data_IF_090798384970
#
_entry.id   IF_090798384970
#
_cell.length_a   1.000
_cell.length_b   1.000
_cell.length_c   1.000
_cell.angle_alpha   90.00
_cell.angle_beta   90.00
_cell.angle_gamma   90.00
#
_symmetry.space_group_name_H-M   'P 1'
#
loop_
_entity.id
_entity.type
_entity.pdbx_description
1 polymer ?
#
# COMPACT_ATOMS: atom_id res chain seq x y z
N UNK A 1 11.77 -14.04 46.97
CA UNK A 1 10.60 -13.22 46.73
C UNK A 1 10.94 -12.17 45.81
N UNK A 2 12.15 -11.69 46.25
CA UNK A 2 13.29 -10.82 45.09
C UNK A 2 13.18 -11.31 43.79
N UNK A 3 13.39 -12.03 43.56
CA UNK A 3 14.09 -12.13 42.13
C UNK A 3 12.92 -12.97 41.48
N UNK A 4 11.91 -13.51 41.65
CA UNK A 4 10.45 -13.53 41.03
C UNK A 4 9.89 -12.07 40.83
N UNK A 5 9.77 -11.52 41.31
CA UNK A 5 9.22 -10.03 41.29
C UNK A 5 10.16 -9.19 40.40
N UNK A 6 11.28 -9.29 40.14
CA UNK A 6 11.94 -8.54 38.58
C UNK A 6 11.81 -9.36 37.91
N UNK A 7 12.05 -10.85 37.75
CA UNK A 7 11.97 -11.22 36.34
C UNK A 7 10.36 -11.01 35.76
N UNK A 8 9.18 -10.83 36.88
CA UNK A 8 7.74 -10.59 36.43
C UNK A 8 7.80 -9.27 35.91
N UNK A 9 8.63 -8.19 36.86
CA UNK A 9 8.41 -7.18 36.06
C UNK A 9 8.91 -6.69 34.65
N UNK A 10 10.00 -7.58 34.55
CA UNK A 10 10.77 -7.41 33.15
C UNK A 10 9.83 -7.65 32.13
N UNK A 11 8.77 -8.94 32.47
CA UNK A 11 7.38 -9.84 31.65
C UNK A 11 6.86 -8.45 31.05
N UNK A 12 6.12 -7.97 32.16
CA UNK A 12 5.40 -7.21 32.07
C UNK A 12 5.74 -6.18 31.38
N UNK A 13 6.83 -5.86 31.46
CA UNK A 13 7.78 -3.84 30.76
C UNK A 13 7.76 -4.38 29.17
N UNK A 14 8.02 -6.09 28.53
CA UNK A 14 8.32 -6.17 27.61
C UNK A 14 7.23 -6.94 27.02
N UNK A 15 5.81 -7.19 27.12
CA UNK A 15 4.61 -7.35 26.70
C UNK A 15 3.91 -5.65 26.44
N UNK A 16 4.23 -5.33 27.31
CA UNK A 16 3.65 -3.69 27.21
C UNK A 16 4.64 -2.83 25.90
N UNK A 17 5.50 -3.29 25.60
CA UNK A 17 6.38 -2.55 24.75
C UNK A 17 6.05 -3.26 23.13
N UNK A 18 6.20 -4.67 23.38
CA UNK A 18 5.82 -5.55 21.79
C UNK A 18 4.30 -4.68 21.57
N UNK A 19 3.20 -4.64 22.54
CA UNK A 19 1.74 -4.00 21.89
C UNK A 19 1.69 -2.76 22.21
N UNK A 20 2.66 -1.58 22.34
CA UNK A 20 2.68 -0.49 21.97
C UNK A 20 3.77 -0.29 20.51
N UNK A 21 4.21 -0.88 20.08
CA UNK A 21 4.98 -0.99 18.89
C UNK A 21 4.56 -1.70 17.97
N UNK A 22 3.27 -2.69 17.86
CA UNK A 22 2.47 -3.29 16.86
C UNK A 22 1.62 -2.38 16.89
N UNK A 23 0.95 -1.12 18.22
CA UNK A 23 -0.11 -0.54 17.76
C UNK A 23 0.26 0.78 16.95
N UNK A 24 1.75 0.87 17.34
CA UNK A 24 2.48 2.15 16.43
C UNK A 24 2.46 1.67 15.06
N UNK A 25 2.82 0.62 15.06
CA UNK A 25 3.58 0.15 13.43
C UNK A 25 1.92 -0.26 12.83
N UNK A 26 0.75 -0.01 12.97
CA UNK A 26 -0.15 -0.41 12.50
C UNK A 26 -1.12 0.92 12.08
N UNK A 27 -0.58 1.85 12.99
CA UNK A 27 -0.96 3.20 12.82
C UNK A 27 -0.38 3.45 11.93
N UNK A 28 1.28 3.24 11.52
CA UNK A 28 1.77 4.34 10.64
C UNK A 28 1.39 3.37 9.13
N UNK A 29 1.14 1.67 8.93
CA UNK A 29 0.42 1.14 8.08
C UNK A 29 -0.71 1.56 7.54
N UNK A 30 -1.66 2.34 8.44
CA UNK A 30 -2.67 2.74 7.76
C UNK A 30 -2.50 4.59 7.88
N UNK A 31 -1.79 4.97 8.11
CA UNK A 31 -1.38 6.47 7.63
C UNK A 31 -0.70 6.54 6.27
N UNK A 32 0.20 5.20 6.07
CA UNK A 32 0.73 5.11 4.39
C UNK A 32 0.01 4.32 3.44
N UNK A 33 -1.38 3.79 4.42
CA UNK A 33 -2.26 3.03 3.00
C UNK A 33 -3.29 4.17 2.21
N UNK A 34 -3.67 5.16 3.58
CA UNK A 34 -4.10 6.22 2.56
C UNK A 34 -3.93 6.76 1.58
N UNK A 35 -2.53 7.83 1.96
CA UNK A 35 -2.19 7.98 0.51
C UNK A 35 -1.84 7.07 -1.21
N UNK A 36 -1.95 6.38 -0.33
CA UNK A 36 -1.46 5.04 -1.51
C UNK A 36 -2.46 4.75 -2.91
N UNK A 37 -4.25 4.36 -1.59
CA UNK A 37 -5.21 4.42 -2.21
C UNK A 37 -5.60 5.71 -2.48
N UNK A 38 -5.61 7.65 -2.64
CA UNK A 38 -5.46 8.43 -3.01
C UNK A 38 -5.12 8.71 -4.11
N UNK A 39 -3.63 7.92 -4.29
CA UNK A 39 -3.14 8.63 -5.61
C UNK A 39 -3.59 7.57 -6.50
N UNK A 40 -3.97 6.49 -6.19
CA UNK A 40 -4.52 5.27 -7.33
C UNK A 40 -5.87 6.11 -7.62
N UNK A 41 -6.38 6.68 -6.70
CA UNK A 41 -7.99 7.39 -6.73
C UNK A 41 -7.95 8.38 -7.41
N UNK A 42 -7.39 9.28 -7.40
CA UNK A 42 -7.51 10.77 -8.34
C UNK A 42 -6.61 10.47 -9.65
N UNK A 43 -5.74 9.55 -9.78
CA UNK A 43 -5.30 9.31 -11.07
C UNK A 43 -6.13 8.93 -11.89
N UNK A 44 -7.62 7.76 -11.34
CA UNK A 44 -8.64 6.94 -12.22
C UNK A 44 -9.62 7.89 -12.26
N UNK A 45 -9.61 8.75 -11.30
CA UNK A 45 -10.62 9.93 -11.64
C UNK A 45 -10.45 10.43 -12.72
N UNK A 46 -9.06 11.12 -12.87
CA UNK A 46 -8.99 11.85 -13.93
C UNK A 46 -9.02 11.24 -15.32
N UNK A 47 -8.25 9.80 -15.23
CA UNK A 47 -8.83 9.09 -16.33
C UNK A 47 -10.40 8.98 -16.94
N UNK A 48 -10.99 8.84 -15.77
CA UNK A 48 -12.16 8.50 -15.78
C UNK A 48 -13.43 9.54 -16.11
N UNK A 49 -12.86 10.76 -16.06
CA UNK A 49 -13.26 12.04 -16.83
C UNK A 49 -12.94 12.34 -17.88
N UNK A 50 -11.50 12.79 -18.26
CA UNK A 50 -11.08 12.83 -19.49
C UNK A 50 -12.10 11.85 -21.05
N UNK A 51 -11.80 10.54 -20.61
CA UNK A 51 -12.15 9.30 -21.41
C UNK A 51 -13.51 9.63 -21.83
N UNK A 52 -14.15 10.37 -21.46
CA UNK A 52 -15.46 10.39 -22.27
C UNK A 52 -15.49 11.45 -23.40
N UNK A 53 -13.92 12.26 -23.71
CA UNK A 53 -14.08 12.99 -24.65
C UNK A 53 -13.87 12.31 -25.65
N UNK A 54 -13.17 11.09 -25.52
CA UNK A 54 -12.96 10.16 -26.30
C UNK A 54 -14.18 10.06 -27.40
N UNK A 55 -15.36 10.46 -27.00
CA UNK A 55 -17.21 10.22 -27.61
C UNK A 55 -16.89 11.76 -28.47
N UNK A 56 -15.96 12.50 -28.71
CA UNK A 56 -15.63 13.74 -29.40
C UNK A 56 -14.60 13.76 -30.39
N UNK A 57 -13.83 12.86 -30.50
CA UNK A 57 -13.21 11.91 -31.97
C UNK A 57 -10.89 12.75 -31.21
N UNK A 58 -11.33 12.91 -30.15
CA UNK A 58 -9.82 13.33 -29.27
C UNK A 58 -9.52 12.37 -28.71
N UNK A 59 -8.36 11.72 -29.25
CA UNK A 59 -7.80 10.28 -28.75
C UNK A 59 -7.18 11.00 -27.84
N UNK A 60 -7.53 11.26 -26.75
CA UNK A 60 -5.89 11.66 -25.22
C UNK A 60 -5.53 10.34 -24.90
N UNK A 61 -6.07 9.55 -24.41
CA UNK A 61 -5.43 8.00 -24.56
C UNK A 61 -5.61 7.17 -25.43
N UNK A 62 -4.60 5.88 -24.88
CA UNK A 62 -4.64 5.07 -26.33
C UNK A 62 -5.27 3.71 -26.69
N UNK A 63 -6.15 3.27 -27.19
CA UNK A 63 -7.07 2.38 -27.30
C UNK A 63 -7.00 0.90 -26.36
N UNK A 64 -5.69 0.79 -26.19
CA UNK A 64 -5.07 -0.49 -25.44
C UNK A 64 -4.22 0.06 -24.10
N UNK A 65 -4.98 0.33 -23.32
CA UNK A 65 -4.85 1.27 -21.71
C UNK A 65 -5.29 0.21 -20.68
N UNK A 66 -4.01 -0.16 -19.84
CA UNK A 66 -4.35 -1.50 -19.12
C UNK A 66 -4.31 -0.86 -17.50
N UNK A 67 -5.53 -0.89 -17.28
CA UNK A 67 -6.01 -0.35 -15.67
C UNK A 67 -5.99 -1.52 -14.98
N UNK A 68 -5.49 -2.44 -14.73
CA UNK A 68 -5.70 -3.84 -13.91
C UNK A 68 -4.36 -3.52 -12.94
N UNK A 69 -2.87 -2.91 -13.32
CA UNK A 69 -2.42 -2.70 -11.72
C UNK A 69 -2.72 -1.37 -11.02
N UNK A 70 -3.31 -0.13 -11.56
CA UNK A 70 -4.61 0.69 -10.87
C UNK A 70 -5.20 0.34 -9.88
N UNK A 71 -5.87 -0.16 -10.43
CA UNK A 71 -7.33 -1.59 -9.53
C UNK A 71 -6.72 -1.97 -8.74
N UNK A 72 -5.86 -2.96 -8.70
CA UNK A 72 -5.09 -4.14 -7.97
C UNK A 72 -4.58 -3.03 -7.17
N UNK A 73 -3.51 -1.98 -7.07
CA UNK A 73 -2.56 -0.96 -5.66
C UNK A 73 -4.20 -0.71 -4.98
N UNK A 74 -5.69 -0.21 -5.89
CA UNK A 74 -6.47 0.20 -4.88
C UNK A 74 -7.00 -0.54 -4.43
N UNK A 75 -7.15 -1.88 -4.88
CA UNK A 75 -8.14 -2.82 -4.24
C UNK A 75 -6.99 -3.49 -2.93
N UNK A 76 -6.06 -4.21 -3.23
CA UNK A 76 -4.78 -3.65 -2.37
C UNK A 76 -4.69 -3.14 -0.59
N UNK A 77 -4.29 -1.34 -1.16
CA UNK A 77 -4.39 -0.61 -0.20
C UNK A 77 -5.45 -0.79 0.33
N UNK A 78 -7.23 -0.79 -0.22
CA UNK A 78 -8.23 -0.71 1.03
C UNK A 78 -8.13 -1.68 2.03
N UNK A 79 -8.27 -2.91 1.22
CA UNK A 79 -8.15 -4.03 2.37
C UNK A 79 -7.20 -3.92 3.11
N UNK A 80 -5.51 -3.40 3.16
CA UNK A 80 -4.72 -3.24 4.30
C UNK A 80 -5.26 -1.88 4.81
N UNK A 81 -5.59 -1.16 5.07
CA UNK A 81 -6.39 -0.16 5.38
C UNK A 81 -7.46 -0.70 6.50
N UNK A 82 -8.14 -1.49 5.34
CA UNK A 82 -9.50 -2.31 6.94
C UNK A 82 -9.09 -2.71 7.44
N UNK A 83 -8.19 -3.69 7.25
CA UNK A 83 -7.41 -5.11 8.38
C UNK A 83 -6.62 -4.17 9.32
N UNK A 84 -5.70 -3.39 9.25
CA UNK A 84 -4.79 -2.47 10.00
C UNK A 84 -6.03 -1.49 11.20
N UNK A 85 -7.20 -1.09 10.39
CA UNK A 85 -8.32 -0.18 11.24
C UNK A 85 -8.88 -1.33 12.35
N UNK A 86 -9.43 -2.11 11.78
CA UNK A 86 -9.99 -3.39 12.84
C UNK A 86 -9.02 -3.42 13.92
N UNK A 87 -7.77 -3.80 13.06
CA UNK A 87 -7.05 -3.87 14.53
C UNK A 87 -6.21 -2.88 15.53
N UNK A 88 -6.65 -1.67 15.00
CA UNK A 88 -6.06 -0.84 16.00
C UNK A 88 -7.70 -0.37 17.20
N UNK A 89 -8.56 -0.59 16.47
CA UNK A 89 -10.17 -0.81 17.12
C UNK A 89 -9.82 -1.54 17.98
N UNK A 90 -9.52 -3.18 17.71
CA UNK A 90 -9.20 -4.10 18.46
C UNK A 90 -8.16 -3.74 19.75
N UNK A 91 -7.37 -3.15 19.60
CA UNK A 91 -6.32 -2.93 20.90
C UNK A 91 -6.38 -1.44 21.65
N UNK A 92 -7.36 -0.69 20.93
CA UNK A 92 -7.90 0.40 21.65
C UNK A 92 -8.85 0.29 22.50
N UNK A 93 -9.69 -0.72 22.39
CA UNK A 93 -10.72 -1.16 23.86
C UNK A 93 -10.18 -2.09 24.77
N UNK A 94 -10.14 -1.26 26.14
CA UNK A 94 -9.83 -1.66 27.46
C UNK A 94 -10.31 -3.06 27.37
N UNK A 95 -10.41 -4.19 27.43
CA UNK A 95 -10.71 -5.06 27.60
C UNK A 95 -10.76 -5.90 28.99
N UNK A 96 -11.35 -6.32 29.81
CA UNK A 96 -10.71 -6.50 31.33
C UNK A 96 -10.33 -8.31 31.30
N UNK A 97 -10.42 -8.69 30.37
CA UNK A 97 -10.00 -10.47 30.68
C UNK A 97 -9.94 -11.20 29.50
N UNK A 98 -8.78 -11.99 29.57
CA UNK A 98 -8.18 -13.48 28.20
C UNK A 98 -7.80 -12.66 27.12
N UNK A 99 -7.93 -11.55 26.44
CA UNK A 99 -7.49 -11.14 25.32
C UNK A 99 -6.06 -11.39 24.62
N UNK A 100 -4.75 -11.59 25.73
CA UNK A 100 -3.86 -11.24 25.29
C UNK A 100 -3.19 -11.63 23.74
N UNK A 101 -3.92 -13.42 24.12
CA UNK A 101 -3.61 -14.37 22.88
C UNK A 101 -4.83 -13.85 21.69
N UNK A 102 -5.71 -13.52 22.08
CA UNK A 102 -6.66 -13.48 20.78
C UNK A 102 -6.01 -12.01 20.02
N UNK A 103 -5.94 -10.67 20.78
CA UNK A 103 -5.01 -9.73 20.37
C UNK A 103 -3.70 -10.08 19.45
N UNK A 104 -2.72 -11.16 19.57
CA UNK A 104 -1.92 -11.87 19.06
C UNK A 104 -1.86 -12.20 18.15
N UNK A 105 -3.43 -13.04 18.21
CA UNK A 105 -3.64 -13.63 16.86
C UNK A 105 -4.42 -12.91 16.07
N UNK A 106 -5.12 -12.18 15.99
CA UNK A 106 -5.61 -10.79 15.46
C UNK A 106 -4.41 -10.32 14.57
N UNK A 107 -3.10 -9.81 15.49
CA UNK A 107 -2.11 -8.72 14.95
C UNK A 107 -1.28 -10.24 13.65
N UNK A 108 -1.09 -11.28 13.85
CA UNK A 108 -0.61 -12.36 13.06
C UNK A 108 -1.36 -12.49 12.07
N UNK A 109 -2.72 -12.55 11.94
CA UNK A 109 -3.58 -12.53 10.90
C UNK A 109 -3.60 -11.66 10.20
N UNK A 110 -3.58 -10.43 10.69
CA UNK A 110 -3.73 -9.08 9.65
C UNK A 110 -2.00 -8.86 9.23
N UNK A 111 -0.93 -8.77 10.05
CA UNK A 111 0.73 -9.27 9.43
C UNK A 111 0.32 -9.95 8.10
N UNK A 112 0.24 -11.49 7.81
CA UNK A 112 0.68 -12.39 7.55
C UNK A 112 -0.83 -11.98 5.57
N UNK A 113 -2.10 -11.63 6.37
CA UNK A 113 -2.99 -11.12 5.11
C UNK A 113 -2.40 -9.87 4.59
N UNK A 114 -2.08 -8.98 5.26
CA UNK A 114 -1.73 -7.30 4.71
C UNK A 114 -0.18 -7.72 4.04
N UNK A 115 0.59 -8.71 4.06
CA UNK A 115 1.73 -9.18 3.09
C UNK A 115 1.30 -9.98 2.14
N UNK A 116 0.98 -10.66 1.81
CA UNK A 116 0.33 -10.72 0.72
C UNK A 116 -1.07 -10.50 0.06
N UNK A 117 -1.82 -9.96 0.23
CA UNK A 117 -2.05 -8.34 -0.33
C UNK A 117 -1.23 -7.66 -0.65
N UNK A 118 -0.52 -7.02 -0.03
CA UNK A 118 0.98 -6.14 -0.77
C UNK A 118 1.54 -6.93 -1.83
N UNK A 119 2.71 -8.66 -1.46
CA UNK A 119 2.70 -9.14 -2.26
C UNK A 119 2.01 -9.22 -3.39
N UNK A 120 0.23 -9.53 -3.32
CA UNK A 120 0.09 -9.73 -4.86
C UNK A 120 -0.30 -8.22 -5.75
N UNK A 121 -0.24 -7.07 -5.13
CA UNK A 121 -0.55 -5.72 -5.20
C UNK A 121 0.84 -4.96 -6.64
N UNK A 122 1.84 -6.11 -5.50
CA UNK A 122 3.47 -5.63 -6.19
C UNK A 122 3.67 -6.71 -7.26
N UNK A 123 3.19 -8.18 -7.51
CA UNK A 123 3.23 -9.07 -8.37
C UNK A 123 2.32 -8.21 -9.80
N UNK A 124 0.85 -7.76 -9.49
CA UNK A 124 0.64 -7.06 -10.23
C UNK A 124 1.08 -5.76 -10.79
N UNK A 125 2.00 -5.22 -10.22
CA UNK A 125 2.76 -4.01 -10.56
C UNK A 125 3.49 -4.37 -11.46
N UNK A 126 4.63 -5.64 -10.94
CA UNK A 126 5.86 -5.97 -11.58
C UNK A 126 5.57 -6.94 -12.82
N UNK A 127 4.56 -7.86 -12.90
CA UNK A 127 4.27 -8.47 -13.58
C UNK A 127 3.15 -8.10 -14.64
N UNK A 128 3.48 -7.39 -15.45
CA UNK A 128 2.88 -6.64 -16.76
C UNK A 128 2.82 -7.59 -17.70
N UNK A 129 1.62 -7.90 -18.51
CA UNK A 129 1.18 -8.97 -18.97
C UNK A 129 1.39 -8.43 -20.66
N UNK A 130 1.56 -7.35 -20.44
CA UNK A 130 2.54 -6.87 -22.36
C UNK A 130 2.88 -5.23 -22.34
N UNK A 131 4.09 -5.07 -22.04
CA UNK A 131 4.95 -4.09 -21.82
C UNK A 131 6.28 -4.46 -21.87
N UNK A 132 6.72 -4.94 -23.29
CA UNK A 132 7.90 -5.23 -23.49
C UNK A 132 7.97 -3.46 -24.23
N UNK A 133 8.74 -2.61 -23.64
CA UNK A 133 9.29 -1.06 -24.06
C UNK A 133 10.44 -1.09 -24.68
N UNK A 134 10.13 -1.64 -25.34
CA UNK A 134 11.92 -1.83 -26.79
C UNK A 134 11.08 -1.27 -28.31
N UNK A 135 10.18 -1.37 -28.49
CA UNK A 135 9.69 -1.32 -30.45
C UNK A 135 8.47 -0.84 -30.79
N UNK A 136 7.70 0.33 -30.87
CA UNK A 136 6.83 0.41 -31.42
C UNK A 136 5.50 0.64 -30.89
N UNK A 137 4.36 1.20 -31.08
CA UNK A 137 2.78 1.63 -30.66
C UNK A 137 2.15 0.38 -31.23
N UNK A 138 2.49 -1.01 -30.22
CA UNK A 138 2.02 -2.36 -30.41
C UNK A 138 1.56 -2.91 -29.20
N UNK A 139 2.14 -2.29 -27.61
CA UNK A 139 2.03 -2.89 -26.35
C UNK A 139 0.95 -2.25 -25.39
N UNK A 140 0.61 -2.99 -24.73
CA UNK A 140 -0.47 -2.60 -23.69
C UNK A 140 0.29 -1.66 -22.91
N UNK A 141 -0.37 -0.19 -22.90
CA UNK A 141 0.34 0.95 -22.21
C UNK A 141 -0.63 0.89 -21.25
N UNK A 142 0.25 1.31 -19.86
CA UNK A 142 -0.44 1.60 -18.59
C UNK A 142 -0.70 3.21 -18.30
N UNK A 143 -1.46 3.49 -17.41
CA UNK A 143 -2.04 4.85 -16.91
C UNK A 143 -0.20 5.73 -16.46
N UNK A 144 0.01 4.98 -16.17
CA UNK A 144 1.97 5.62 -15.59
C UNK A 144 2.72 5.68 -16.64
N UNK A 145 2.56 4.69 -17.62
CA UNK A 145 3.65 4.77 -18.46
C UNK A 145 3.23 5.67 -19.75
N UNK A 146 1.95 5.87 -19.91
CA UNK A 146 1.95 7.04 -20.69
C UNK A 146 1.70 8.23 -20.30
N UNK A 147 1.21 8.36 -19.14
CA UNK A 147 1.28 9.83 -18.65
C UNK A 147 2.96 10.16 -18.07
N UNK A 148 3.52 9.53 -17.83
CA UNK A 148 5.09 9.60 -17.49
C UNK A 148 5.97 9.98 -19.25
N UNK A 149 5.46 9.46 -19.96
CA UNK A 149 5.97 9.75 -21.60
C UNK A 149 5.58 11.53 -21.91
N UNK A 150 4.41 11.79 -21.64
CA UNK A 150 4.09 12.94 -22.24
C UNK A 150 5.01 14.08 -20.72
N UNK A 151 4.92 13.33 -19.47
CA UNK A 151 5.89 14.23 -18.97
C UNK A 151 7.41 14.73 -19.51
N UNK A 152 8.01 13.73 -20.32
CA UNK A 152 9.63 13.51 -20.43
C UNK A 152 9.07 14.74 -21.72
N UNK A 153 8.37 14.20 -22.87
CA UNK A 153 8.32 15.19 -23.86
C UNK A 153 8.45 16.68 -23.47
N UNK A 154 7.10 16.68 -22.59
CA UNK A 154 7.42 18.56 -22.17
C UNK A 154 8.75 18.95 -21.58
N UNK A 155 9.73 18.31 -21.48
CA UNK A 155 10.72 18.58 -20.55
C UNK A 155 11.92 18.55 -21.48
N UNK A 156 12.44 18.18 -22.58
CA UNK A 156 12.98 17.65 -23.82
C UNK A 156 12.73 18.57 -25.27
N UNK A 157 11.80 19.23 -25.07
CA UNK A 157 11.41 20.24 -26.55
C UNK A 157 10.93 21.40 -25.42
N UNK A 158 11.66 22.48 -25.37
CA UNK A 158 11.52 23.89 -24.80
C UNK A 158 10.29 24.72 -25.53
N UNK A 159 9.44 24.03 -26.39
CA UNK A 159 8.55 24.53 -27.10
C UNK A 159 7.31 23.57 -26.02
N UNK A 160 6.12 24.64 -25.96
CA UNK A 160 5.25 24.46 -25.11
C UNK A 160 4.24 23.72 -26.31
N UNK A 161 4.30 22.71 -26.85
CA UNK A 161 3.10 21.60 -27.24
C UNK A 161 2.42 20.97 -26.40
N UNK A 162 1.44 21.46 -26.18
CA UNK A 162 0.17 20.90 -25.74
C UNK A 162 0.24 19.97 -24.80
N UNK A 163 0.68 20.01 -24.18
CA UNK A 163 0.91 19.01 -23.08
C UNK A 163 -0.37 18.91 -22.24
N UNK A 164 -1.15 18.02 -22.23
CA UNK A 164 -2.78 18.08 -21.16
C UNK A 164 -2.29 18.14 -19.89
N UNK A 165 -3.16 19.22 -19.61
CA UNK A 165 -3.04 19.60 -18.25
C UNK A 165 -3.35 18.42 -17.20
N UNK A 166 -2.31 18.40 -16.03
CA UNK A 166 -2.23 17.44 -14.95
C UNK A 166 -1.70 16.15 -15.11
N UNK A 167 -0.83 15.26 -16.86
CA UNK A 167 -0.85 14.46 -16.67
C UNK A 167 0.77 14.36 -15.90
N UNK A 168 1.74 15.75 -16.17
CA UNK A 168 2.86 15.53 -14.98
C UNK A 168 2.47 15.17 -13.35
N UNK A 169 1.48 15.73 -12.92
CA UNK A 169 0.70 15.73 -11.78
C UNK A 169 0.66 14.24 -11.82
N UNK A 170 -0.06 13.14 -12.46
CA UNK A 170 -0.98 11.84 -12.46
C UNK A 170 0.63 11.18 -12.50
N UNK A 171 1.95 11.07 -12.93
CA UNK A 171 2.84 10.23 -13.87
C UNK A 171 3.35 10.66 -11.53
N UNK A 172 3.78 11.53 -11.70
CA UNK A 172 4.03 11.86 -9.89
C UNK A 172 3.14 11.27 -8.99
N UNK A 173 2.11 11.16 -8.91
CA UNK A 173 1.24 10.53 -8.36
C UNK A 173 0.95 9.15 -8.58
N UNK A 174 1.07 9.02 -9.62
CA UNK A 174 1.42 7.24 -9.39
C UNK A 174 2.85 6.43 -9.24
N UNK A 175 3.37 7.49 -9.35
CA UNK A 175 5.16 6.77 -9.01
C UNK A 175 5.35 7.08 -7.26
N UNK A 176 4.43 7.96 -6.63
CA UNK A 176 4.56 7.88 -5.19
C UNK A 176 3.97 6.81 -4.93
N UNK A 177 2.64 6.11 -5.38
CA UNK A 177 1.71 4.88 -4.76
C UNK A 177 2.99 3.61 -5.36
N UNK A 178 3.16 4.06 -6.09
CA UNK A 178 4.43 2.61 -6.08
C UNK A 178 5.55 2.57 -5.01
N UNK A 179 6.30 3.58 -4.63
CA UNK A 179 7.02 3.71 -3.57
C UNK A 179 6.51 3.24 -2.62
N UNK A 180 4.96 4.12 -2.06
CA UNK A 180 4.56 3.93 -1.35
C UNK A 180 4.00 2.47 -0.60
N UNK A 181 3.82 1.52 -1.81
CA UNK A 181 3.08 -0.08 -1.69
C UNK A 181 4.54 -0.71 -1.53
N UNK A 182 5.95 -0.15 -1.42
CA UNK A 182 7.20 -0.64 -1.14
C UNK A 182 7.70 -0.46 -0.01
N UNK A 183 6.78 0.83 0.81
CA UNK A 183 7.22 1.06 2.18
C UNK A 183 5.82 0.40 2.99
N UNK A 184 4.72 -0.07 2.77
CA UNK A 184 4.06 -0.59 3.04
C UNK A 184 4.20 -2.61 2.56
N UNK A 185 4.92 -2.93 2.07
CA UNK A 185 5.63 -3.88 2.38
C UNK A 185 6.59 -4.35 3.21
N UNK A 186 7.32 -3.64 3.35
CA UNK A 186 8.57 -3.23 4.60
C UNK A 186 7.75 -3.16 5.47
N UNK A 187 6.85 -2.38 5.94
CA UNK A 187 6.08 -2.12 7.30
C UNK A 187 5.15 -3.25 7.47
N UNK A 188 4.52 -4.12 6.68
CA UNK A 188 3.93 -5.79 7.09
C UNK A 188 4.97 -6.78 7.43
N UNK A 189 6.12 -7.05 6.80
CA UNK A 189 7.38 -7.45 7.13
C UNK A 189 7.69 -7.28 8.69
N UNK A 190 8.13 -6.17 9.04
CA UNK A 190 8.64 -5.33 10.93
C UNK A 190 7.16 -5.89 11.27
N UNK A 191 6.11 -6.12 11.15
CA UNK A 191 5.20 -6.22 11.69
C UNK A 191 4.68 -7.74 12.15
N UNK A 192 4.90 -8.42 10.79
CA UNK A 192 5.37 -10.29 11.07
C UNK A 192 6.22 -10.74 11.82
N UNK A 193 7.33 -9.53 12.03
CA UNK A 193 8.21 -9.57 13.12
C UNK A 193 8.16 -9.31 14.64
N UNK A 194 7.29 -8.55 14.32
CA UNK A 194 7.18 -8.55 15.82
C UNK A 194 5.43 -9.25 16.19
N UNK A 195 5.40 -9.80 15.30
CA UNK A 195 3.73 -10.16 15.75
C UNK A 195 4.26 -11.88 15.85
N UNK A 196 5.67 -12.44 15.48
CA UNK A 196 6.31 -13.60 15.80
C UNK A 196 7.00 -13.63 17.20
N UNK A 197 8.03 -12.68 17.22
CA UNK A 197 8.42 -12.44 18.99
C UNK A 197 7.63 -12.55 19.79
N UNK A 198 6.56 -11.43 19.71
CA UNK A 198 4.95 -11.44 21.16
C UNK A 198 4.69 -13.15 21.27
N UNK A 199 4.61 -13.85 19.98
CA UNK A 199 4.15 -15.33 20.14
C UNK A 199 4.60 -16.11 20.98
N UNK A 200 6.30 -15.81 20.26
CA UNK A 200 7.05 -17.18 20.87
C UNK A 200 7.52 -16.66 22.33
N UNK A 201 7.78 -15.14 23.05
CA UNK A 201 7.34 -15.05 24.37
C UNK A 201 6.45 -15.40 24.81
N UNK A 202 5.14 -15.71 24.41
CA UNK A 202 4.16 -16.01 25.47
C UNK A 202 3.79 -17.48 25.17
N UNK A 203 4.55 -18.25 24.45
CA UNK A 203 5.01 -19.91 24.33
C UNK A 203 6.14 -20.30 25.39
N UNK A 204 6.67 -19.06 25.64
CA UNK A 204 8.02 -19.72 26.47
C UNK A 204 7.71 -19.17 28.43
N UNK A 205 6.40 -18.82 28.40
CA UNK A 205 6.10 -18.56 29.98
C UNK A 205 5.43 -19.06 30.14
#
# INVERSE_FOLDING_TARGET
>A
SHASLEAESKFLTRTRLLRLARLGLAILIFCVAIPTIACEAVALHHYRQTSRYSQVWLYLWPLNLDLRPAKALLACGSVIAFQTLIYIIAALLPSPHSHIRRLNLLAAVTALSGFITALVGFVFVIYRPGADGRNGFHDTETLHSWTCKWKTSSSSSGSSSNVPAHFARDCAVTHASFVLLGVLIGLEIVMGVVATTGLWLERNV
#
